data_IF_074438887245
#
_entry.id   IF_074438887245
#
_cell.length_a   1.000
_cell.length_b   1.000
_cell.length_c   1.000
_cell.angle_alpha   90.00
_cell.angle_beta   90.00
_cell.angle_gamma   90.00
#
_symmetry.space_group_name_H-M   'P 1'
#
loop_
_entity.id
_entity.type
_entity.pdbx_description
1 polymer ?
#
# COMPACT_ATOMS: atom_id res chain seq x y z
N UNK A 1 -25.95 7.81 11.83
CA UNK A 1 -24.05 7.60 11.62
C UNK A 1 -23.69 8.29 13.09
N UNK A 2 -22.84 7.64 14.27
CA UNK A 2 -22.47 7.50 15.63
C UNK A 2 -21.84 8.82 15.37
N UNK A 3 -21.54 10.05 14.63
CA UNK A 3 -20.92 11.19 14.66
C UNK A 3 -21.49 11.79 13.17
N UNK A 4 -21.25 13.34 13.47
CA UNK A 4 -21.44 14.26 12.41
C UNK A 4 -19.90 14.19 11.03
N UNK A 5 -20.25 14.51 10.19
CA UNK A 5 -18.78 14.57 9.32
C UNK A 5 -17.68 15.48 9.55
N UNK A 6 -16.63 14.71 9.95
CA UNK A 6 -15.41 15.33 10.52
C UNK A 6 -15.57 15.32 11.61
N UNK A 7 -16.58 15.34 12.36
CA UNK A 7 -16.50 15.40 14.21
C UNK A 7 -16.16 14.31 14.56
N UNK A 8 -15.29 13.59 14.32
CA UNK A 8 -14.88 12.17 15.22
C UNK A 8 -13.61 11.75 14.02
N UNK A 9 -12.84 10.88 14.68
CA UNK A 9 -12.01 10.11 13.81
C UNK A 9 -12.18 8.83 14.00
N UNK A 10 -11.69 7.86 13.08
CA UNK A 10 -12.05 6.50 13.12
C UNK A 10 -11.03 5.83 12.28
N UNK A 11 -9.33 5.37 12.24
CA UNK A 11 -8.70 4.73 11.28
C UNK A 11 -9.52 3.83 10.75
N UNK A 12 -9.20 4.48 9.38
CA UNK A 12 -9.35 3.13 8.41
C UNK A 12 -9.04 3.26 6.60
N UNK A 13 -8.33 1.83 6.54
CA UNK A 13 -7.47 1.66 5.77
C UNK A 13 -7.98 1.69 4.18
N UNK A 14 -9.70 1.49 4.47
CA UNK A 14 -10.38 1.85 2.68
C UNK A 14 -10.59 3.01 2.80
N UNK A 15 -10.93 4.07 4.06
CA UNK A 15 -10.86 5.15 3.92
C UNK A 15 -10.19 6.12 3.46
N UNK A 16 -8.51 5.65 4.07
CA UNK A 16 -7.70 6.16 2.88
C UNK A 16 -7.65 5.88 1.17
N UNK A 17 -7.61 4.82 1.45
CA UNK A 17 -7.59 4.41 -0.40
C UNK A 17 -8.60 4.85 -0.69
N UNK A 18 -9.66 5.28 -0.51
CA UNK A 18 -10.88 5.68 -1.13
C UNK A 18 -9.98 7.12 -1.37
N UNK A 19 -9.63 8.21 -0.51
CA UNK A 19 -8.95 9.55 -0.53
C UNK A 19 -8.27 9.42 -1.60
N UNK A 20 -7.49 8.45 -1.98
CA UNK A 20 -6.14 8.18 -2.95
C UNK A 20 -7.24 7.75 -4.37
N UNK A 21 -7.96 7.05 -4.69
CA UNK A 21 -8.79 6.85 -5.74
C UNK A 21 -9.30 7.91 -6.54
N UNK A 22 -10.11 8.28 -5.34
CA UNK A 22 -10.62 10.08 -5.39
C UNK A 22 -9.86 11.21 -5.94
N UNK A 23 -8.97 10.62 -5.48
CA UNK A 23 -7.30 12.08 -5.82
C UNK A 23 -6.93 11.86 -7.02
N UNK A 24 -7.21 10.45 -7.71
CA UNK A 24 -6.38 10.13 -9.09
C UNK A 24 -7.10 10.01 -9.81
N UNK A 25 -8.39 9.80 -9.53
CA UNK A 25 -9.89 9.83 -10.54
C UNK A 25 -9.67 11.12 -12.31
N UNK A 26 -9.69 12.41 -11.63
CA UNK A 26 -9.37 13.62 -12.52
C UNK A 26 -8.62 13.39 -14.01
N UNK A 27 -6.92 12.47 -13.34
CA UNK A 27 -6.24 11.81 -14.19
C UNK A 27 -6.89 11.10 -15.21
N UNK A 28 -7.29 9.96 -14.90
CA UNK A 28 -8.09 8.91 -15.69
C UNK A 28 -6.72 7.80 -15.57
N UNK A 29 -5.87 7.70 -14.47
CA UNK A 29 -4.92 7.43 -14.64
C UNK A 29 -5.00 6.41 -13.12
N UNK A 30 -4.91 4.85 -13.12
CA UNK A 30 -4.85 4.61 -11.71
C UNK A 30 -3.85 5.21 -10.74
N UNK A 31 -4.08 4.53 -9.15
CA UNK A 31 -3.70 5.40 -8.36
C UNK A 31 -1.93 5.00 -7.99
N UNK A 32 -1.72 3.99 -8.51
CA UNK A 32 -0.17 3.49 -8.51
C UNK A 32 0.40 4.16 -9.77
N UNK A 33 0.11 4.73 -10.39
CA UNK A 33 0.76 4.90 -11.77
C UNK A 33 0.86 6.62 -11.64
N UNK A 34 0.05 7.64 -11.15
CA UNK A 34 -0.06 8.80 -10.35
C UNK A 34 1.16 8.84 -9.30
N UNK A 35 0.69 7.56 -7.92
CA UNK A 35 1.83 7.91 -7.15
C UNK A 35 3.31 7.67 -7.77
N UNK A 36 3.72 6.88 -8.36
CA UNK A 36 4.48 6.47 -9.30
C UNK A 36 5.42 7.84 -9.85
N UNK A 37 4.37 8.33 -10.79
CA UNK A 37 4.72 9.54 -11.44
C UNK A 37 4.80 10.99 -11.01
N UNK A 38 4.23 11.36 -9.85
CA UNK A 38 4.14 12.47 -8.72
C UNK A 38 5.28 11.96 -7.49
N UNK A 39 5.31 10.94 -7.12
CA UNK A 39 5.88 10.57 -5.89
C UNK A 39 7.27 9.72 -5.89
N UNK A 40 7.22 8.90 -5.95
CA UNK A 40 8.52 8.06 -6.38
C UNK A 40 9.67 7.94 -6.95
N UNK A 41 8.98 8.89 -8.29
CA UNK A 41 10.27 8.82 -9.39
C UNK A 41 10.64 9.98 -8.98
N UNK A 42 10.04 11.25 -8.41
CA UNK A 42 10.53 12.52 -8.48
C UNK A 42 11.27 12.70 -7.09
N UNK A 43 11.47 11.85 -6.71
CA UNK A 43 11.75 11.45 -5.35
C UNK A 43 13.10 10.46 -5.54
N UNK A 44 13.69 10.10 -6.21
CA UNK A 44 14.65 8.37 -6.72
C UNK A 44 14.13 7.69 -6.22
N UNK A 45 12.79 6.74 -5.54
CA UNK A 45 12.43 6.10 -4.79
C UNK A 45 12.17 4.74 -5.88
N UNK A 46 13.53 4.44 -6.61
CA UNK A 46 13.39 3.49 -7.56
C UNK A 46 13.02 2.35 -7.36
N UNK A 47 13.45 1.66 -5.68
CA UNK A 47 12.82 0.52 -4.88
C UNK A 47 11.25 0.49 -4.39
N UNK A 48 10.72 1.70 -4.99
CA UNK A 48 9.49 1.60 -4.29
C UNK A 48 7.87 1.70 -5.34
N UNK A 49 6.81 0.52 -4.83
CA UNK A 49 5.91 0.35 -5.91
C UNK A 49 4.69 0.10 -4.90
N UNK A 50 4.03 0.18 -5.27
CA UNK A 50 2.31 0.22 -4.92
C UNK A 50 1.65 -1.16 -5.52
N UNK A 51 2.62 -1.94 -5.92
CA UNK A 51 1.70 -3.01 -6.66
C UNK A 51 2.55 -4.68 -6.40
N UNK A 52 1.65 -5.75 -5.70
CA UNK A 52 2.18 -6.45 -5.09
C UNK A 52 3.28 -7.78 -6.27
N UNK A 53 2.46 -7.42 -7.49
CA UNK A 53 3.03 -7.69 -8.58
C UNK A 53 4.89 -7.73 -8.58
N UNK A 54 5.39 -6.49 -8.48
CA UNK A 54 6.70 -5.93 -8.10
C UNK A 54 7.16 -6.10 -7.41
N UNK A 55 6.11 -6.31 -5.86
CA UNK A 55 7.16 -7.00 -4.35
C UNK A 55 7.88 -8.24 -4.97
N UNK A 56 7.22 -9.45 -5.64
CA UNK A 56 6.97 -10.56 -5.53
C UNK A 56 8.07 -10.89 -6.86
N UNK A 57 8.39 -9.79 -7.49
CA UNK A 57 9.68 -9.69 -8.81
C UNK A 57 10.97 -9.50 -8.21
N UNK A 58 10.95 -8.92 -7.10
CA UNK A 58 12.12 -8.54 -6.22
C UNK A 58 13.06 -9.29 -5.99
N UNK A 59 13.86 -9.70 -6.34
CA UNK A 59 14.80 -10.61 -5.59
C UNK A 59 15.59 -10.75 -4.17
N UNK A 60 15.51 -9.17 -4.01
CA UNK A 60 16.00 -8.68 -2.53
C UNK A 60 14.39 -8.00 -1.84
N UNK A 61 14.07 -8.96 -1.29
CA UNK A 61 12.55 -8.94 -0.10
C UNK A 61 12.24 -9.69 0.62
N UNK A 62 11.63 -9.44 1.81
CA UNK A 62 11.30 -10.00 2.64
C UNK A 62 10.17 -10.63 3.15
N UNK A 63 9.83 -12.04 3.44
CA UNK A 63 9.00 -12.67 3.88
C UNK A 63 8.08 -11.94 4.58
N UNK A 64 7.02 -12.06 4.65
CA UNK A 64 5.58 -11.91 6.03
C UNK A 64 6.12 -13.11 7.21
N UNK A 65 6.72 -12.92 8.50
CA UNK A 65 6.57 -13.58 9.69
C UNK A 65 5.44 -13.06 10.12
N UNK A 66 5.08 -14.47 10.69
CA UNK A 66 3.57 -15.27 11.93
C UNK A 66 4.59 -15.62 12.83
N UNK A 67 3.74 -15.73 14.54
CA UNK A 67 3.94 -16.25 14.93
C UNK A 67 2.86 -16.87 15.33
N UNK A 68 3.18 -18.29 15.32
CA UNK A 68 2.36 -19.60 15.25
C UNK A 68 2.62 -20.56 16.42
N UNK A 69 1.68 -21.13 17.53
CA UNK A 69 2.67 -21.71 18.40
C UNK A 69 3.73 -21.73 18.96
N UNK A 70 4.02 -20.57 19.03
CA UNK A 70 5.75 -19.33 19.73
C UNK A 70 6.42 -19.81 19.29
N UNK A 71 6.56 -20.18 17.83
CA UNK A 71 7.59 -20.55 16.55
C UNK A 71 6.95 -19.14 15.82
N UNK A 72 8.09 -18.61 15.17
CA UNK A 72 8.18 -17.62 13.56
C UNK A 72 8.33 -18.60 12.47
N UNK A 73 7.23 -18.17 11.71
CA UNK A 73 7.05 -18.96 10.45
C UNK A 73 6.97 -17.54 9.48
N UNK A 74 7.09 -17.98 8.26
CA UNK A 74 7.25 -17.14 6.52
C UNK A 74 5.87 -18.35 6.37
N UNK A 75 4.54 -18.55 7.03
CA UNK A 75 3.49 -18.91 5.99
C UNK A 75 2.09 -18.14 5.49
N UNK A 76 2.91 -16.83 5.61
CA UNK A 76 1.44 -16.24 4.93
C UNK A 76 1.41 -15.57 3.87
N UNK A 77 0.83 -15.82 2.92
CA UNK A 77 0.73 -15.02 1.35
C UNK A 77 -0.33 -13.77 1.84
N UNK A 78 0.41 -12.71 1.59
CA UNK A 78 -1.17 -11.81 1.57
C UNK A 78 -0.70 -10.70 0.79
N UNK A 79 -1.80 -10.38 -0.04
CA UNK A 79 -1.90 -10.02 -1.47
C UNK A 79 -2.17 -8.27 -1.32
N UNK A 80 -2.02 -7.23 -0.74
CA UNK A 80 -2.28 -5.76 0.12
C UNK A 80 -3.01 -5.42 -1.09
N UNK A 81 -3.05 -5.73 -2.50
CA UNK A 81 -3.58 -4.32 -3.43
C UNK A 81 -4.33 -3.80 -3.28
N UNK A 82 -5.45 -4.01 -3.16
CA UNK A 82 -6.88 -3.35 -2.55
C UNK A 82 -6.54 -2.46 -1.74
N UNK A 83 -6.15 -2.54 -0.36
CA UNK A 83 -5.42 -0.93 0.32
C UNK A 83 -3.80 -0.57 0.20
N UNK A 84 -3.53 -1.45 -1.29
CA UNK A 84 -2.34 -0.30 -1.43
C UNK A 84 -1.74 0.91 -0.79
N UNK A 85 -3.13 1.99 -1.43
CA UNK A 85 -2.90 2.98 -0.66
C UNK A 85 -2.91 3.70 0.61
N UNK A 86 -3.32 2.69 1.38
CA UNK A 86 -2.94 2.64 2.70
C UNK A 86 -1.49 2.33 3.13
N UNK A 87 -0.73 1.25 2.49
CA UNK A 87 0.34 0.78 2.87
C UNK A 87 1.32 0.73 1.57
N UNK A 88 1.65 1.64 0.89
CA UNK A 88 2.91 1.52 0.05
C UNK A 88 3.85 0.15 -0.07
N UNK A 89 4.28 -0.50 -1.19
CA UNK A 89 5.71 -1.78 -0.41
C UNK A 89 6.89 -0.56 -0.93
N UNK A 90 7.70 -1.26 -0.14
CA UNK A 90 9.22 -0.89 -0.19
C UNK A 90 9.35 -2.06 -0.32
N UNK A 91 10.66 -2.52 -1.25
CA UNK A 91 11.69 -2.98 -1.68
C UNK A 91 13.03 -2.55 -0.94
N UNK A 92 13.83 -2.77 0.00
CA UNK A 92 14.84 -2.48 0.65
C UNK A 92 15.59 -2.91 -0.62
N UNK A 93 17.04 -1.78 -0.84
CA UNK A 93 17.91 -1.91 -1.75
C UNK A 93 18.84 -3.45 -1.45
#
# INVERSE_FOLDING_TARGET
PSSSFRAGYSYSNFGLTEGAVAAAKPTGKPWEEIANEKLYRPLGMASTSSRHADFIKHANRAALHVKIDGVWAAKVKRDPDAQAPAHPGRALP
#
